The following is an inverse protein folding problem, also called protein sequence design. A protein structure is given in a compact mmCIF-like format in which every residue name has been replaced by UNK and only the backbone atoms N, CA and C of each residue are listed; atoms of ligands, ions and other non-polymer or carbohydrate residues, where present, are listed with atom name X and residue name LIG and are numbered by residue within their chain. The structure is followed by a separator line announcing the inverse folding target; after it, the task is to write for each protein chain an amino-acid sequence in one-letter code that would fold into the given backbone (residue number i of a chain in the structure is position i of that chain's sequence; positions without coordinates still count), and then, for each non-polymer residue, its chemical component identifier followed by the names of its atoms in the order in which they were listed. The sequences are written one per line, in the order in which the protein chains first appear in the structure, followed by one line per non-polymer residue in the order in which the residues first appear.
data_IF_582786532871
#
_entry.id   IF_582786532871
#
_cell.length_a   1.000
_cell.length_b   1.000
_cell.length_c   1.000
_cell.angle_alpha   90.00
_cell.angle_beta   90.00
_cell.angle_gamma   90.00
#
_symmetry.space_group_name_H-M   'P 1'
#
loop_
_entity.id
_entity.type
_entity.pdbx_description
1 polymer ?
#
# COMPACT_ATOMS: atom_id res chain seq x y z
N UNK A 1 -12.00 26.56 -82.52
CA UNK A 1 -11.66 25.58 -82.10
C UNK A 1 -10.68 25.09 -80.43
N UNK A 2 -12.14 24.37 -79.58
CA UNK A 2 -11.67 24.84 -78.28
C UNK A 2 -10.85 24.15 -77.42
N UNK A 3 -9.77 24.38 -77.22
CA UNK A 3 -8.91 23.35 -76.34
C UNK A 3 -9.26 23.16 -75.41
N UNK A 4 -9.62 22.21 -74.85
CA UNK A 4 -9.68 21.05 -73.85
C UNK A 4 -8.35 20.52 -72.90
N UNK A 5 -8.23 21.79 -72.09
CA UNK A 5 -6.91 21.22 -71.13
C UNK A 5 -7.27 20.46 -70.14
N UNK A 6 -6.61 19.26 -69.98
CA UNK A 6 -6.86 17.96 -69.21
C UNK A 6 -6.82 18.50 -67.59
N UNK A 7 -7.67 18.57 -66.69
CA UNK A 7 -7.61 18.38 -65.09
C UNK A 7 -6.11 18.15 -64.86
N UNK A 8 -5.64 18.90 -63.79
CA UNK A 8 -3.92 18.39 -63.65
C UNK A 8 -4.55 17.64 -61.62
N UNK A 9 -4.01 16.25 -61.69
CA UNK A 9 -4.47 15.47 -60.60
C UNK A 9 -3.35 16.20 -59.45
N UNK A 10 -4.48 16.69 -58.16
CA UNK A 10 -3.87 17.21 -57.18
C UNK A 10 -2.83 16.29 -56.61
N UNK A 11 -1.82 16.48 -56.49
CA UNK A 11 -1.19 15.45 -55.58
C UNK A 11 -1.40 14.85 -54.15
N UNK A 12 -1.92 14.58 -53.89
CA UNK A 12 -2.70 13.72 -52.36
C UNK A 12 -1.19 14.05 -51.65
N UNK A 13 -1.02 14.53 -50.90
CA UNK A 13 0.23 14.65 -49.62
C UNK A 13 -0.33 13.81 -48.91
N UNK A 14 0.87 12.22 -48.97
CA UNK A 14 0.62 11.34 -48.04
C UNK A 14 0.83 11.73 -46.50
N UNK A 15 1.01 12.72 -45.81
CA UNK A 15 1.51 12.81 -44.61
C UNK A 15 0.76 12.60 -44.04
N UNK A 16 -0.73 12.92 -43.99
CA UNK A 16 -2.33 12.36 -42.44
C UNK A 16 -1.73 10.87 -42.82
N UNK A 17 -2.15 9.89 -44.08
CA UNK A 17 -1.44 8.92 -43.33
C UNK A 17 -0.50 7.92 -42.95
N UNK A 18 0.92 8.83 -43.25
CA UNK A 18 2.02 8.90 -42.46
C UNK A 18 2.02 8.83 -41.20
N UNK A 19 1.61 10.18 -40.84
CA UNK A 19 1.76 10.66 -38.86
C UNK A 19 0.83 9.10 -38.59
N UNK A 20 -0.09 8.76 -39.46
CA UNK A 20 -1.39 7.99 -38.86
C UNK A 20 -0.08 6.43 -38.74
N UNK A 21 0.67 6.13 -39.31
CA UNK A 21 1.26 4.82 -39.40
C UNK A 21 2.14 4.85 -37.88
N UNK A 22 3.00 6.31 -37.90
CA UNK A 22 4.14 6.60 -37.14
C UNK A 22 3.60 6.66 -35.96
N UNK A 23 2.44 7.40 -35.43
CA UNK A 23 1.54 7.47 -34.56
C UNK A 23 1.40 5.80 -33.91
N UNK A 24 0.61 4.96 -34.84
CA UNK A 24 0.37 3.70 -34.09
C UNK A 24 1.50 3.19 -34.13
N UNK A 25 2.61 3.00 -34.80
CA UNK A 25 3.71 2.38 -34.13
C UNK A 25 4.22 2.94 -33.08
N UNK A 26 4.58 4.47 -32.56
CA UNK A 26 5.01 4.81 -31.18
C UNK A 26 3.37 4.21 -30.20
N UNK A 27 2.62 4.23 -30.26
CA UNK A 27 1.81 3.58 -29.36
C UNK A 27 1.96 2.25 -28.95
N UNK A 28 2.05 1.06 -29.93
CA UNK A 28 2.62 -0.40 -29.96
C UNK A 28 3.57 -0.62 -29.01
N UNK A 29 4.84 0.74 -29.55
CA UNK A 29 5.74 0.65 -29.03
C UNK A 29 5.70 0.66 -27.33
N UNK A 30 4.83 2.22 -27.02
CA UNK A 30 4.34 2.42 -25.42
C UNK A 30 4.00 1.16 -24.72
N UNK A 31 2.73 0.65 -25.49
CA UNK A 31 2.48 -0.66 -24.98
C UNK A 31 3.39 -1.76 -24.48
N UNK A 32 3.98 -2.37 -25.81
CA UNK A 32 4.96 -3.41 -25.55
C UNK A 32 6.07 -3.10 -24.72
N UNK A 33 6.60 -2.06 -24.76
CA UNK A 33 7.78 -1.57 -23.48
C UNK A 33 7.32 -1.45 -22.21
N UNK A 34 6.22 -1.38 -21.70
CA UNK A 34 5.42 -1.62 -20.09
C UNK A 34 5.24 -3.26 -20.01
N UNK A 35 6.02 -4.51 -20.86
CA UNK A 35 6.11 -5.68 -20.64
C UNK A 35 7.70 -5.63 -20.26
N UNK A 36 7.80 -5.71 -18.67
CA UNK A 36 9.15 -5.49 -17.63
C UNK A 36 8.65 -5.99 -16.62
N UNK A 37 8.07 -6.98 -15.55
CA UNK A 37 9.19 -8.52 -15.80
C UNK A 37 8.37 -9.33 -15.43
N UNK A 38 8.65 -10.64 -15.92
CA UNK A 38 8.05 -11.88 -15.03
C UNK A 38 9.07 -12.67 -15.06
N UNK A 39 10.62 -11.89 -14.63
CA UNK A 39 11.97 -12.86 -14.13
C UNK A 39 11.86 -12.88 -12.92
N UNK A 40 10.59 -13.74 -12.18
CA UNK A 40 10.77 -14.36 -10.89
C UNK A 40 10.02 -16.03 -11.23
N UNK A 41 10.71 -16.22 -12.32
CA UNK A 41 10.24 -17.99 -12.45
C UNK A 41 11.45 -18.37 -11.85
N UNK A 42 12.53 -18.27 -11.68
CA UNK A 42 13.47 -19.01 -10.96
C UNK A 42 14.30 -18.87 -9.55
N UNK A 43 13.43 -17.54 -8.65
CA UNK A 43 13.83 -17.55 -7.25
C UNK A 43 12.53 -18.11 -6.32
N UNK A 44 12.55 -19.04 -5.82
CA UNK A 44 11.60 -19.14 -4.95
C UNK A 44 11.59 -17.68 -4.06
N UNK A 45 11.04 -16.89 -3.82
CA UNK A 45 10.80 -15.51 -2.99
C UNK A 45 11.14 -16.49 -1.46
N UNK A 46 11.92 -15.74 -0.84
CA UNK A 46 11.89 -16.03 0.75
C UNK A 46 10.41 -16.31 1.10
N UNK A 47 9.87 -16.99 1.45
CA UNK A 47 8.50 -17.05 2.52
C UNK A 47 8.40 -15.57 3.18
N UNK A 48 8.11 -14.58 3.03
CA UNK A 48 7.35 -13.84 3.80
C UNK A 48 5.90 -14.57 3.88
N UNK A 49 6.44 -15.03 5.13
CA UNK A 49 4.75 -15.13 5.81
C UNK A 49 4.47 -13.79 5.52
N UNK A 50 2.91 -13.46 4.39
CA UNK A 50 2.16 -12.86 4.96
C UNK A 50 1.52 -13.10 6.38
N UNK A 51 1.73 -12.78 7.24
CA UNK A 51 1.53 -12.99 8.20
C UNK A 51 -0.07 -11.94 8.24
N UNK A 52 -0.59 -12.92 8.34
CA UNK A 52 -2.16 -12.16 7.53
C UNK A 52 -2.54 -11.49 8.72
N UNK A 53 -2.60 -10.34 9.01
CA UNK A 53 -3.04 -9.36 9.99
C UNK A 53 -3.30 -9.99 11.08
N UNK A 54 -4.50 -10.78 11.01
CA UNK A 54 -4.57 -11.72 12.14
C UNK A 54 -3.99 -12.54 13.12
N UNK A 55 -2.63 -12.71 12.56
CA UNK A 55 -1.64 -14.02 13.07
C UNK A 55 -0.77 -13.12 13.71
N UNK A 56 -0.40 -11.30 12.97
CA UNK A 56 0.28 -10.23 13.83
C UNK A 56 -0.67 -9.20 15.15
N UNK A 57 -1.88 -9.44 15.04
CA UNK A 57 -3.16 -9.33 16.37
C UNK A 57 -3.41 -10.21 17.45
N UNK A 58 -2.96 -11.17 17.33
CA UNK A 58 -2.95 -12.08 18.55
C UNK A 58 -1.93 -11.92 19.57
N UNK A 59 -2.77 -11.40 20.54
CA UNK A 59 -2.18 -10.57 21.99
C UNK A 59 -2.09 -9.76 21.26
N UNK A 60 -2.34 -8.84 20.77
CA UNK A 60 -1.96 -6.97 20.74
C UNK A 60 -2.56 -6.38 21.47
N UNK A 61 -2.22 -4.96 21.97
CA UNK A 61 -2.96 -4.52 22.25
C UNK A 61 -4.25 -3.56 21.67
N UNK A 62 -5.31 -3.03 21.43
CA UNK A 62 -6.16 -2.90 20.70
C UNK A 62 -6.66 -1.47 21.40
N UNK A 63 -6.60 -0.29 20.40
CA UNK A 63 -7.41 0.79 20.97
C UNK A 63 -7.87 1.01 20.17
N UNK A 64 -9.11 1.55 20.92
CA UNK A 64 -10.89 1.88 20.15
C UNK A 64 -10.43 3.47 20.21
N UNK A 65 -11.88 3.68 18.82
CA UNK A 65 -11.86 5.11 19.05
C UNK A 65 -12.23 6.19 19.88
N UNK A 66 -12.35 5.51 20.91
CA UNK A 66 -12.83 5.99 22.26
C UNK A 66 -11.73 6.57 23.62
N UNK A 67 -10.54 5.72 23.17
CA UNK A 67 -9.80 5.18 24.10
C UNK A 67 -9.62 4.42 24.79
N UNK A 68 -11.12 3.26 24.66
CA UNK A 68 -10.65 2.02 25.70
C UNK A 68 -9.72 1.46 25.21
N UNK A 69 -9.33 0.49 25.82
CA UNK A 69 -7.97 -0.57 25.55
C UNK A 69 -8.35 -2.18 26.05
N UNK A 70 -8.57 -3.13 25.12
CA UNK A 70 -8.19 -4.06 24.93
C UNK A 70 -7.49 -5.20 24.45
N UNK A 71 -7.37 -6.33 25.44
CA UNK A 71 -6.52 -7.43 24.52
C UNK A 71 -6.73 -8.96 25.15
N UNK A 72 -7.21 -9.51 24.15
CA UNK A 72 -7.46 -10.64 23.71
C UNK A 72 -9.37 -10.77 24.11
N UNK A 73 -9.74 -9.77 23.38
CA UNK A 73 -11.09 -9.07 23.86
C UNK A 73 -11.59 -8.74 25.38
N UNK A 74 -10.40 -8.50 26.34
CA UNK A 74 -10.73 -8.42 27.33
C UNK A 74 -10.16 -7.07 27.69
N UNK A 75 -10.92 -6.09 28.24
CA UNK A 75 -10.94 -4.63 28.43
C UNK A 75 -9.64 -4.98 30.10
N UNK A 76 -8.97 -3.90 29.39
CA UNK A 76 -7.44 -3.71 30.35
C UNK A 76 -7.28 -2.33 30.52
N UNK A 77 -6.53 -1.96 31.87
CA UNK A 77 -5.85 -0.72 31.82
C UNK A 77 -4.63 -0.39 31.69
N UNK A 78 -4.20 0.68 31.13
CA UNK A 78 -2.60 0.46 30.67
C UNK A 78 -2.16 0.60 32.12
N UNK A 79 -2.45 1.14 33.31
CA UNK A 79 -1.62 1.40 34.73
C UNK A 79 -1.55 0.16 35.35
N UNK A 80 -1.95 -1.82 34.30
CA UNK A 80 -2.67 -2.89 35.39
C UNK A 80 -1.49 -3.59 34.01
N UNK A 81 -1.07 -3.62 33.29
CA UNK A 81 -0.06 -4.29 32.33
C UNK A 81 1.03 -3.66 32.82
N UNK A 82 2.01 -5.12 32.92
CA UNK A 82 3.27 -4.84 32.92
C UNK A 82 4.30 -5.88 31.91
N UNK A 83 5.47 -5.53 31.95
CA UNK A 83 6.43 -6.27 30.68
C UNK A 83 6.47 -7.74 31.58
N UNK A 84 6.29 -8.86 30.39
CA UNK A 84 6.47 -10.15 30.46
C UNK A 84 7.80 -10.46 30.92
N UNK A 85 8.52 -10.73 32.19
CA UNK A 85 10.09 -11.09 32.84
C UNK A 85 10.51 -11.81 31.76
N UNK A 86 11.12 -11.66 30.57
CA UNK A 86 12.53 -12.26 29.89
C UNK A 86 11.68 -12.34 28.64
N UNK A 87 10.72 -11.63 28.55
CA UNK A 87 10.12 -11.42 26.79
C UNK A 87 10.37 -10.22 26.38
N UNK A 88 11.57 -11.02 25.26
CA UNK A 88 12.01 -9.13 24.53
C UNK A 88 11.05 -8.94 23.20
N UNK A 89 9.94 -9.69 22.86
CA UNK A 89 9.33 -9.67 21.94
C UNK A 89 8.57 -7.86 22.13
N UNK A 90 8.40 -7.16 20.84
CA UNK A 90 8.12 -5.89 20.86
C UNK A 90 6.56 -5.97 21.34
N UNK A 91 5.82 -5.34 21.93
CA UNK A 91 4.67 -4.76 22.50
C UNK A 91 3.81 -4.22 21.42
N UNK A 92 3.32 -5.34 20.62
CA UNK A 92 2.63 -4.87 19.51
C UNK A 92 1.42 -4.13 20.06
N UNK A 93 0.53 -3.14 19.19
CA UNK A 93 -0.62 -1.73 19.49
C UNK A 93 -1.32 -1.44 18.49
N UNK A 94 -2.22 -2.14 18.07
CA UNK A 94 -3.56 -1.80 17.12
C UNK A 94 -3.81 -0.81 17.51
N UNK A 95 -3.97 0.24 16.66
CA UNK A 95 -5.11 1.48 17.09
C UNK A 95 -5.93 2.22 15.83
N UNK A 96 -7.31 2.03 16.84
CA UNK A 96 -8.08 2.67 15.33
C UNK A 96 -7.89 3.89 14.73
N UNK A 97 -8.35 4.32 13.14
CA UNK A 97 -8.00 5.56 12.47
C UNK A 97 -8.81 6.49 13.50
N UNK A 98 -10.12 6.45 13.69
CA UNK A 98 -10.80 7.77 14.42
C UNK A 98 -10.08 8.05 15.67
N UNK A 99 -9.01 6.85 16.25
CA UNK A 99 -8.43 7.50 17.67
C UNK A 99 -7.80 8.92 17.53
N UNK A 100 -7.87 9.40 18.96
CA UNK A 100 -6.83 11.30 18.08
C UNK A 100 -6.07 10.93 18.89
N UNK A 101 -4.63 11.72 17.93
CA UNK A 101 -3.31 11.33 18.06
C UNK A 101 -2.77 11.86 19.79
N UNK A 102 -3.83 12.66 20.48
CA UNK A 102 -3.34 12.98 21.50
C UNK A 102 -3.59 11.99 22.57
N UNK A 103 -4.61 11.33 22.02
CA UNK A 103 -5.42 9.87 23.35
C UNK A 103 -4.14 8.52 22.79
N UNK A 104 -3.85 8.80 21.49
CA UNK A 104 -2.96 7.69 21.49
C UNK A 104 -1.21 7.98 22.53
N UNK A 105 -0.70 9.34 21.96
CA UNK A 105 0.47 9.94 22.92
C UNK A 105 0.21 9.03 24.09
N UNK A 106 -0.59 9.85 24.74
CA UNK A 106 -0.92 9.48 26.19
C UNK A 106 -0.54 7.95 26.63
N UNK A 107 -1.55 7.08 26.17
CA UNK A 107 -1.34 5.64 26.00
C UNK A 107 0.36 5.03 25.98
N UNK A 108 0.83 5.58 24.79
CA UNK A 108 2.16 4.97 24.46
C UNK A 108 2.76 5.67 25.60
N UNK A 109 2.73 6.93 25.93
CA UNK A 109 3.24 7.33 27.10
C UNK A 109 3.52 6.79 28.26
N UNK A 110 1.99 6.64 29.25
CA UNK A 110 1.81 5.24 29.97
C UNK A 110 2.34 3.80 29.70
N UNK A 111 2.70 3.08 28.40
CA UNK A 111 3.14 2.20 28.82
C UNK A 111 4.31 2.10 28.96
N UNK A 112 4.94 3.30 27.94
CA UNK A 112 6.47 3.56 28.19
C UNK A 112 6.95 3.99 29.84
N UNK A 113 6.09 4.11 30.64
CA UNK A 113 6.40 4.46 32.36
C UNK A 113 6.22 3.20 33.05
N UNK A 114 4.87 2.10 32.31
CA UNK A 114 5.19 0.59 33.33
C UNK A 114 6.33 -0.34 32.52
N UNK A 115 7.32 0.20 31.57
CA UNK A 115 8.52 -0.49 31.19
C UNK A 115 8.22 -1.10 30.21
N UNK A 116 7.46 -0.90 29.06
CA UNK A 116 7.36 -1.50 27.97
C UNK A 116 8.23 -1.02 27.42
N UNK A 117 9.76 -0.92 26.89
CA UNK A 117 10.47 -0.18 25.57
C UNK A 117 10.27 -0.16 24.45
N UNK A 118 9.98 -1.37 23.68
CA UNK A 118 9.85 -1.42 22.46
C UNK A 118 8.10 -2.16 22.31
N UNK A 119 7.65 -1.11 21.34
CA UNK A 119 6.17 -0.71 20.64
C UNK A 119 6.15 -0.80 19.36
N UNK A 120 5.38 -1.53 19.03
CA UNK A 120 5.21 -1.54 17.36
C UNK A 120 4.29 -0.87 17.21
N UNK A 121 3.74 -0.05 16.54
CA UNK A 121 2.33 0.32 16.16
C UNK A 121 2.05 0.25 15.04
N UNK A 122 1.15 -0.85 14.99
CA UNK A 122 0.44 -0.98 13.55
C UNK A 122 -0.95 -1.10 13.42
N UNK A 123 -1.19 0.03 11.63
CA UNK A 123 -2.17 0.23 11.61
C UNK A 123 -2.91 -0.40 10.32
N UNK A 124 -3.81 -0.17 11.10
CA UNK A 124 -5.12 -1.77 9.82
C UNK A 124 -5.58 -0.54 8.56
N UNK A 125 -4.43 -1.17 7.95
CA UNK A 125 -4.90 -0.37 6.24
C UNK A 125 -6.65 -1.03 5.87
N UNK A 126 -7.52 0.24 5.61
CA UNK A 126 -8.89 -0.32 5.13
C UNK A 126 -8.70 -1.06 3.96
N UNK A 127 -9.31 -2.09 3.68
CA UNK A 127 -9.46 -2.82 2.90
C UNK A 127 -10.13 -1.68 2.00
N UNK A 128 -9.69 -1.31 0.75
CA UNK A 128 -10.55 -0.51 -0.60
C UNK A 128 -11.18 -1.64 -1.10
#
# INVERSE_FOLDING_TARGET
MRLKTKPQKRKFENTIPLINIVFLMLIFFLFAGSIDRDDAKNVSPAETQEQSSRELIAGALIIAPDGTITQNEQPVLVEDLMPLEGNKDPLMVVADKALSGQTLARTLAGLKKQGFSDITLVTVRAAQ
#
